data_IF_798245394388
#
_entry.id   IF_798245394388
#
_cell.length_a   1.000
_cell.length_b   1.000
_cell.length_c   1.000
_cell.angle_alpha   90.00
_cell.angle_beta   90.00
_cell.angle_gamma   90.00
#
_symmetry.space_group_name_H-M   'P 1'
#
loop_
_entity.id
_entity.type
_entity.pdbx_description
1 polymer ?
#
# COMPACT_ATOMS: atom_id res chain seq x y z
N UNK A 1 -47.97 -36.14 23.92
CA UNK A 1 -47.14 -35.03 24.03
C UNK A 1 -45.81 -35.26 23.53
N UNK A 2 -45.56 -35.34 22.29
CA UNK A 2 -44.07 -35.25 21.89
C UNK A 2 -43.51 -33.81 21.53
N UNK A 3 -42.03 -33.52 22.45
CA UNK A 3 -41.44 -32.29 22.05
C UNK A 3 -40.49 -32.08 20.85
N UNK A 4 -41.03 -31.16 20.53
CA UNK A 4 -40.67 -31.19 18.74
C UNK A 4 -39.76 -29.95 18.86
N UNK A 5 -38.71 -30.45 19.31
CA UNK A 5 -37.84 -29.12 19.02
C UNK A 5 -36.49 -29.36 17.90
N UNK A 6 -37.71 -28.28 16.46
CA UNK A 6 -37.30 -28.15 15.51
C UNK A 6 -35.52 -26.86 16.12
N UNK A 7 -34.99 -27.85 15.37
CA UNK A 7 -33.46 -27.41 15.29
C UNK A 7 -33.57 -26.28 14.17
N UNK A 8 -32.94 -25.25 15.04
CA UNK A 8 -32.55 -23.92 14.48
C UNK A 8 -31.58 -24.81 13.11
N UNK A 9 -31.97 -23.84 11.72
CA UNK A 9 -30.95 -23.97 10.74
C UNK A 9 -29.70 -23.45 10.76
N UNK A 10 -28.65 -23.92 10.29
CA UNK A 10 -26.67 -23.67 10.06
C UNK A 10 -26.93 -22.46 9.80
N UNK A 11 -27.34 -21.30 9.96
CA UNK A 11 -27.15 -19.90 9.82
C UNK A 11 -25.81 -18.90 9.89
N UNK A 12 -25.36 -19.73 11.02
CA UNK A 12 -23.63 -19.05 11.80
C UNK A 12 -22.32 -19.72 10.75
N UNK A 13 -22.24 -20.69 10.03
CA UNK A 13 -20.82 -21.16 9.35
C UNK A 13 -20.51 -19.53 8.65
N UNK A 14 -21.83 -20.01 7.51
CA UNK A 14 -21.54 -18.87 6.06
C UNK A 14 -21.75 -17.35 6.11
N UNK A 15 -21.78 -17.20 7.24
CA UNK A 15 -21.61 -15.38 8.33
C UNK A 15 -20.14 -15.23 8.51
N UNK A 16 -19.89 -15.79 9.63
CA UNK A 16 -18.38 -16.06 10.39
C UNK A 16 -17.40 -16.31 8.66
N UNK A 17 -17.57 -16.92 7.79
CA UNK A 17 -16.62 -17.55 6.70
C UNK A 17 -16.94 -15.83 6.04
N UNK A 18 -17.90 -15.29 5.91
CA UNK A 18 -18.07 -13.94 4.65
C UNK A 18 -17.36 -12.56 5.70
N UNK A 19 -17.40 -12.91 6.87
CA UNK A 19 -16.84 -11.57 7.80
C UNK A 19 -15.09 -11.90 7.84
N UNK A 20 -15.22 -13.25 7.78
CA UNK A 20 -13.05 -13.55 7.67
C UNK A 20 -13.01 -13.05 6.06
N UNK A 21 -13.96 -13.05 5.20
CA UNK A 21 -13.47 -13.03 3.38
C UNK A 21 -13.36 -11.53 3.77
N UNK A 22 -14.25 -10.99 4.19
CA UNK A 22 -14.30 -9.43 4.14
C UNK A 22 -13.12 -8.75 5.00
N UNK A 23 -12.63 -9.23 6.09
CA UNK A 23 -11.66 -8.97 6.72
C UNK A 23 -10.51 -9.06 5.85
N UNK A 24 -10.44 -10.01 5.23
CA UNK A 24 -9.16 -10.45 4.71
C UNK A 24 -9.27 -9.59 3.09
N UNK A 25 -10.84 -9.23 2.82
CA UNK A 25 -10.55 -8.13 1.40
C UNK A 25 -9.96 -6.90 2.05
N UNK A 26 -10.47 -6.65 3.25
CA UNK A 26 -10.40 -5.17 3.48
C UNK A 26 -9.11 -5.17 3.80
N UNK A 27 -8.01 -5.68 4.87
CA UNK A 27 -6.92 -5.85 5.13
C UNK A 27 -5.71 -5.76 3.76
N UNK A 28 -6.11 -6.61 2.76
CA UNK A 28 -5.61 -6.66 0.88
C UNK A 28 -5.40 -5.54 0.69
N UNK A 29 -6.72 -4.69 0.73
CA UNK A 29 -6.96 -3.17 -0.05
C UNK A 29 -6.07 -1.94 0.70
N UNK A 30 -5.71 -2.37 1.97
CA UNK A 30 -4.99 -1.37 2.83
C UNK A 30 -3.93 -1.51 2.43
N UNK A 31 -2.99 -2.74 2.33
CA UNK A 31 -2.15 -3.06 2.15
C UNK A 31 -1.53 -2.82 0.47
N UNK A 32 -2.59 -3.31 -0.23
CA UNK A 32 -2.82 -2.44 -1.87
C UNK A 32 -2.26 -0.71 -1.99
N UNK A 33 -3.45 -0.23 -1.16
CA UNK A 33 -3.21 1.01 -0.68
C UNK A 33 -2.13 1.83 -0.21
N UNK A 34 -0.83 1.14 0.63
CA UNK A 34 -0.49 1.71 1.02
C UNK A 34 0.87 1.10 -0.05
N UNK A 35 1.10 0.39 -0.91
CA UNK A 35 1.94 0.03 -1.93
C UNK A 35 1.36 1.18 -2.52
N UNK A 36 0.84 1.76 -3.33
CA UNK A 36 0.43 2.32 -4.00
C UNK A 36 0.54 3.73 -4.16
N UNK A 37 1.03 4.19 -2.89
CA UNK A 37 1.24 5.64 -2.37
C UNK A 37 2.79 5.95 -3.18
N UNK A 38 3.21 4.46 -3.25
CA UNK A 38 5.21 4.92 -3.68
C UNK A 38 5.07 4.92 -5.19
N UNK A 39 3.67 4.60 -6.17
CA UNK A 39 4.18 5.00 -7.35
C UNK A 39 3.23 6.30 -7.97
N UNK A 40 4.15 6.92 -8.23
CA UNK A 40 3.94 8.61 -8.75
C UNK A 40 2.76 8.43 -9.64
N UNK A 41 2.05 9.76 -9.41
CA UNK A 41 1.39 10.28 -10.43
C UNK A 41 -0.74 9.53 -9.56
N UNK A 42 -1.57 9.97 -10.55
CA UNK A 42 -2.88 9.93 -10.19
C UNK A 42 -3.46 8.63 -10.68
N UNK A 43 -3.50 7.46 -10.10
CA UNK A 43 -3.93 6.53 -10.32
C UNK A 43 -5.34 5.97 -10.56
N UNK A 44 -5.83 5.33 -11.47
CA UNK A 44 -7.48 4.72 -11.71
C UNK A 44 -7.34 3.35 -11.54
N UNK A 45 -8.58 3.21 -10.85
CA UNK A 45 -8.87 1.58 -10.92
C UNK A 45 -10.30 0.94 -11.18
N UNK A 46 -10.23 0.02 -12.35
CA UNK A 46 -11.79 -0.12 -12.58
C UNK A 46 -11.31 -1.49 -11.81
N UNK A 47 -12.38 -1.35 -10.84
CA UNK A 47 -13.15 -2.70 -9.87
C UNK A 47 -14.46 -3.16 -10.64
N UNK A 48 -14.19 -4.26 -10.97
CA UNK A 48 -15.31 -5.62 -10.82
C UNK A 48 -15.32 -6.03 -10.27
N UNK A 49 -16.70 -6.10 -9.50
CA UNK A 49 -17.09 -6.70 -7.85
C UNK A 49 -18.58 -6.87 -7.61
N UNK A 50 -18.99 -8.12 -6.90
CA UNK A 50 -20.29 -7.58 -6.45
C UNK A 50 -20.68 -7.31 -5.21
N UNK A 51 -18.81 -6.50 -4.50
CA UNK A 51 -19.06 -5.52 -3.58
C UNK A 51 -19.05 -6.89 -2.15
N UNK A 52 -19.31 -5.87 -1.34
CA UNK A 52 -19.16 -7.20 0.28
C UNK A 52 -20.98 -6.18 0.90
N UNK A 53 -21.41 -7.60 0.83
CA UNK A 53 -23.11 -7.30 1.84
C UNK A 53 -22.93 -6.61 2.96
N UNK A 54 -24.39 -4.95 2.81
CA UNK A 54 -23.78 -3.91 3.15
C UNK A 54 -24.14 -4.48 4.54
N UNK A 55 -25.13 -5.78 5.57
CA UNK A 55 -25.37 -6.32 6.28
C UNK A 55 -24.29 -7.09 7.73
N UNK A 56 -23.14 -7.14 6.79
CA UNK A 56 -21.74 -8.09 7.17
C UNK A 56 -21.37 -7.19 8.38
N UNK A 57 -20.90 -5.56 7.36
CA UNK A 57 -19.96 -4.33 8.30
C UNK A 57 -20.87 -3.49 8.80
N UNK A 58 -22.01 -3.41 8.37
CA UNK A 58 -22.99 -2.71 9.20
C UNK A 58 -24.25 -2.50 9.86
N UNK A 59 -24.35 -3.79 9.76
CA UNK A 59 -25.77 -4.47 9.93
C UNK A 59 -27.17 -4.26 9.53
N UNK A 60 -28.24 -4.52 9.95
CA UNK A 60 -29.48 -4.33 9.11
C UNK A 60 -30.45 -3.50 10.25
N UNK A 61 -30.94 -2.33 9.56
CA UNK A 61 -32.04 -1.46 10.14
C UNK A 61 -33.28 -2.12 9.80
N UNK A 62 -34.27 -2.59 10.79
CA UNK A 62 -35.33 -3.09 10.81
C UNK A 62 -36.58 -1.86 10.98
N UNK A 63 -37.74 -1.58 10.12
CA UNK A 63 -38.18 -0.55 10.24
C UNK A 63 -38.96 -0.51 11.81
N UNK A 64 -38.87 -1.12 12.77
CA UNK A 64 -39.05 -1.94 14.05
C UNK A 64 -38.21 -1.95 15.11
N UNK A 65 -36.43 -1.81 14.80
CA UNK A 65 -35.74 -1.25 15.25
C UNK A 65 -34.79 -1.86 14.68
N UNK A 66 -33.41 -1.97 15.84
CA UNK A 66 -31.99 -2.75 15.07
C UNK A 66 -32.16 -4.45 15.28
N UNK A 67 -32.22 -4.78 14.18
CA UNK A 67 -32.16 -6.62 13.92
C UNK A 67 -30.70 -6.92 14.05
N UNK A 68 -30.08 -6.41 13.50
CA UNK A 68 -28.58 -6.72 13.42
C UNK A 68 -27.66 -5.23 12.96
N UNK A 69 -26.83 -5.43 14.38
CA UNK A 69 -25.73 -4.79 14.73
C UNK A 69 -24.79 -4.37 13.48
N UNK A 70 -24.66 -5.40 12.54
CA UNK A 70 -23.46 -5.88 11.94
C UNK A 70 -22.11 -6.32 13.05
N UNK A 71 -20.98 -5.97 12.51
CA UNK A 71 -19.58 -6.50 12.89
C UNK A 71 -18.94 -5.19 13.20
N UNK A 72 -18.68 -4.37 14.31
CA UNK A 72 -18.23 -3.35 14.76
C UNK A 72 -16.25 -3.07 14.80
N UNK A 73 -15.57 -4.52 14.85
CA UNK A 73 -14.20 -4.38 14.41
C UNK A 73 -14.29 -4.79 12.85
N UNK A 74 -15.17 -5.42 12.20
CA UNK A 74 -14.94 -5.09 11.13
C UNK A 74 -15.53 -3.78 10.19
N UNK A 75 -16.29 -3.46 10.48
CA UNK A 75 -16.42 -1.63 10.30
C UNK A 75 -15.26 -0.80 10.50
N UNK A 76 -14.54 -1.33 11.37
CA UNK A 76 -13.98 -0.40 11.59
C UNK A 76 -12.74 -0.33 10.93
N UNK A 77 -12.04 -1.45 10.65
CA UNK A 77 -11.16 -2.26 9.42
C UNK A 77 -11.77 -1.39 8.28
N UNK A 78 -12.95 -2.12 7.88
CA UNK A 78 -13.27 -1.24 6.37
C UNK A 78 -13.56 -0.07 6.31
N UNK A 79 -13.49 0.77 7.70
CA UNK A 79 -13.73 2.14 6.94
C UNK A 79 -12.16 2.74 7.27
N UNK A 80 -11.17 2.38 8.19
CA UNK A 80 -9.87 2.06 7.46
C UNK A 80 -9.33 2.03 6.41
N UNK A 81 -9.82 0.97 5.68
CA UNK A 81 -9.54 0.27 4.28
C UNK A 81 -10.32 1.84 3.48
N UNK A 82 -11.10 2.02 3.64
CA UNK A 82 -11.95 3.71 2.87
C UNK A 82 -10.55 4.80 2.87
N UNK A 83 -10.28 4.92 4.24
CA UNK A 83 -9.11 5.68 4.59
C UNK A 83 -7.97 5.52 3.84
N UNK A 84 -7.54 4.70 3.49
CA UNK A 84 -6.11 4.46 2.68
C UNK A 84 -5.79 4.40 1.79
N UNK A 85 -7.55 3.93 1.07
CA UNK A 85 -8.03 4.16 -0.72
C UNK A 85 -7.85 5.28 -0.73
N UNK A 86 -8.37 6.43 0.02
CA UNK A 86 -8.57 7.82 -0.40
C UNK A 86 -7.11 8.45 -0.05
N UNK A 87 -6.18 8.02 1.05
CA UNK A 87 -4.71 8.60 0.45
C UNK A 87 -3.87 7.79 -0.01
N UNK A 88 -4.32 6.97 -0.98
CA UNK A 88 -3.69 6.14 -1.89
C UNK A 88 -3.25 6.90 -3.29
N UNK A 89 -3.80 8.31 -3.62
CA UNK A 89 -3.96 9.26 -4.74
C UNK A 89 -4.29 8.01 -5.89
N UNK A 90 -5.50 7.32 -5.93
CA UNK A 90 -6.21 6.53 -6.48
C UNK A 90 -7.34 6.51 -6.63
N UNK A 91 -8.47 6.67 -8.01
CA UNK A 91 -9.73 6.95 -8.00
C UNK A 91 -10.17 5.82 -8.76
N UNK A 92 -11.37 5.24 -7.42
CA UNK A 92 -11.76 3.53 -7.82
C UNK A 92 -13.16 4.00 -8.83
N UNK A 93 -13.53 2.87 -9.95
CA UNK A 93 -14.76 3.38 -10.78
C UNK A 93 -15.31 2.00 -10.35
N UNK A 94 -16.01 1.85 -10.00
CA UNK A 94 -16.66 0.57 -9.50
C UNK A 94 -18.05 0.04 -10.50
N UNK A 95 -18.07 -1.00 -10.94
CA UNK A 95 -18.71 -1.58 -11.64
C UNK A 95 -19.08 -3.30 -10.80
N UNK A 96 -20.64 -3.28 -10.84
CA UNK A 96 -21.40 -4.35 -10.16
C UNK A 96 -21.32 -5.46 -11.16
N UNK A 97 -20.65 -6.67 -10.40
CA UNK A 97 -20.87 -7.82 -11.29
C UNK A 97 -22.26 -9.12 -10.96
N UNK A 98 -22.83 -8.57 -10.15
CA UNK A 98 -23.93 -9.67 -9.63
C UNK A 98 -25.03 -9.89 -10.53
N UNK A 99 -25.23 -11.00 -10.71
CA UNK A 99 -26.05 -10.96 -11.73
C UNK A 99 -27.79 -10.64 -11.44
N UNK A 100 -28.74 -9.95 -12.90
CA UNK A 100 -29.64 -9.12 -12.40
C UNK A 100 -30.65 -9.98 -11.62
N UNK A 101 -30.70 -11.23 -11.84
CA UNK A 101 -31.94 -12.56 -11.17
C UNK A 101 -31.41 -12.27 -9.92
N UNK A 102 -30.28 -12.19 -9.39
CA UNK A 102 -29.98 -12.50 -7.77
C UNK A 102 -30.16 -10.87 -7.15
N UNK A 103 -30.06 -9.91 -7.82
CA UNK A 103 -30.10 -8.53 -7.35
C UNK A 103 -31.62 -8.55 -6.97
N UNK A 104 -32.72 -8.80 -7.95
CA UNK A 104 -34.08 -8.64 -7.56
C UNK A 104 -34.97 -9.36 -6.41
N UNK A 105 -33.88 -11.22 -6.01
CA UNK A 105 -34.00 -11.68 -5.08
C UNK A 105 -33.97 -11.27 -3.97
N UNK A 106 -33.12 -10.56 -3.69
CA UNK A 106 -31.93 -10.13 -2.12
C UNK A 106 -32.50 -8.55 -1.87
N UNK A 107 -32.51 -8.83 -0.48
CA UNK A 107 -32.87 -7.36 0.34
C UNK A 107 -32.19 -6.52 0.07
N UNK A 108 -31.94 -4.87 -0.09
CA UNK A 108 -30.70 -4.18 -0.55
C UNK A 108 -29.86 -4.34 0.37
N UNK A 109 -29.87 -4.20 2.01
CA UNK A 109 -28.69 -4.75 2.68
C UNK A 109 -27.88 -6.04 2.05
N UNK A 110 -28.82 -6.98 1.78
CA UNK A 110 -27.85 -8.19 1.43
C UNK A 110 -26.66 -7.95 0.07
N UNK A 111 -26.89 -6.77 -0.72
CA UNK A 111 -25.96 -6.63 -1.45
C UNK A 111 -24.76 -5.75 -1.47
N UNK A 112 -23.79 -5.93 -2.12
CA UNK A 112 -23.12 -5.28 -1.88
C UNK A 112 -22.51 -4.02 -2.97
N UNK A 113 -23.74 -3.56 -3.37
CA UNK A 113 -23.59 -2.14 -3.78
C UNK A 113 -23.34 -1.06 -3.10
N UNK A 114 -24.00 -0.71 -1.85
CA UNK A 114 -24.11 0.17 -1.00
C UNK A 114 -22.01 0.25 -0.54
N UNK A 115 -21.51 -0.49 -0.54
CA UNK A 115 -20.02 -0.92 -0.40
C UNK A 115 -19.12 -0.88 -1.46
N UNK A 116 -19.50 -0.49 -2.27
CA UNK A 116 -19.14 -0.21 -4.03
C UNK A 116 -19.07 0.99 -4.13
N UNK A 117 -20.50 1.72 -3.89
CA UNK A 117 -20.67 2.91 -3.67
C UNK A 117 -19.63 3.99 -2.74
N UNK A 118 -19.44 3.29 -1.65
CA UNK A 118 -18.92 3.88 -0.53
C UNK A 118 -17.17 4.26 -0.81
N UNK A 119 -16.50 2.86 -1.87
CA UNK A 119 -15.02 2.61 -1.91
C UNK A 119 -14.96 3.70 -2.76
N UNK A 120 -15.93 3.71 -3.80
CA UNK A 120 -15.95 4.75 -5.19
C UNK A 120 -16.17 5.99 -4.73
N UNK A 121 -16.68 6.18 -3.44
CA UNK A 121 -17.11 7.47 -2.76
C UNK A 121 -15.72 8.13 -1.90
N UNK A 122 -15.15 7.01 -1.60
CA UNK A 122 -14.22 7.62 -0.83
C UNK A 122 -12.84 8.04 -1.77
N UNK A 123 -12.72 7.40 -3.05
CA UNK A 123 -11.21 7.71 -3.65
C UNK A 123 -12.10 8.95 -4.65
N UNK A 124 -13.20 9.70 -4.29
CA UNK A 124 -13.51 10.50 -5.48
C UNK A 124 -14.00 10.29 -6.76
N UNK A 125 -14.08 8.47 -7.08
CA UNK A 125 -14.29 7.98 -8.09
C UNK A 125 -15.99 7.88 -8.04
N UNK A 126 -16.59 6.97 -8.60
CA UNK A 126 -18.03 6.63 -9.18
C UNK A 126 -18.35 5.30 -9.47
N UNK A 127 -19.64 5.04 -8.71
CA UNK A 127 -20.21 3.84 -8.86
C UNK A 127 -21.11 3.42 -10.16
N UNK A 128 -21.12 2.67 -11.67
CA UNK A 128 -21.32 2.72 -12.52
C UNK A 128 -23.13 1.95 -12.71
N UNK A 129 -22.95 0.81 -11.67
CA UNK A 129 -24.04 0.01 -11.40
C UNK A 129 -23.30 -1.21 -12.44
N UNK A 130 -24.74 -2.31 -12.85
CA UNK A 130 -24.36 -3.22 -13.56
C UNK A 130 -23.53 -3.54 -14.67
N UNK A 131 -22.99 -4.35 -14.89
CA UNK A 131 -21.61 -4.19 -15.95
C UNK A 131 -22.52 -4.94 -16.88
N UNK A 132 -23.61 -5.48 -17.08
CA UNK A 132 -24.55 -5.37 -18.63
C UNK A 132 -24.67 -4.50 -19.66
N UNK A 133 -24.21 -2.97 -18.43
CA UNK A 133 -24.09 -1.45 -19.34
C UNK A 133 -22.70 -1.22 -19.82
N UNK A 134 -22.37 -2.28 -19.45
CA UNK A 134 -20.07 -2.06 -19.56
C UNK A 134 -19.83 -0.72 -20.77
N UNK A 135 -20.87 -0.95 -22.10
CA UNK A 135 -19.92 0.09 -22.93
C UNK A 135 -20.84 1.38 -22.54
N UNK A 136 -21.53 1.96 -22.33
CA UNK A 136 -21.82 3.37 -21.73
C UNK A 136 -20.73 3.90 -20.44
N UNK A 137 -20.67 2.70 -20.14
CA UNK A 137 -19.92 2.76 -18.49
C UNK A 137 -18.25 3.12 -18.68
N UNK A 138 -17.80 2.66 -20.03
CA UNK A 138 -16.56 2.44 -20.02
C UNK A 138 -16.32 3.84 -20.91
N UNK A 139 -17.28 4.08 -22.18
CA UNK A 139 -17.09 5.89 -22.19
C UNK A 139 -17.02 6.93 -21.27
N UNK A 140 -17.85 6.27 -20.16
CA UNK A 140 -17.84 7.43 -19.24
C UNK A 140 -16.73 7.71 -18.46
N UNK A 141 -16.10 6.39 -18.29
CA UNK A 141 -14.81 6.40 -17.16
C UNK A 141 -13.83 7.35 -18.25
N UNK A 142 -13.86 7.24 -19.57
CA UNK A 142 -12.50 7.65 -20.39
C UNK A 142 -12.73 9.36 -20.51
N UNK A 143 -14.24 9.88 -20.20
CA UNK A 143 -14.71 11.00 -20.29
C UNK A 143 -14.36 11.65 -18.33
N UNK A 144 -14.27 10.98 -17.68
CA UNK A 144 -13.86 11.12 -16.36
C UNK A 144 -12.26 11.49 -15.87
N UNK A 145 -11.58 9.72 -16.55
CA UNK A 145 -10.32 10.32 -16.50
C UNK A 145 -9.66 11.45 -17.37
N UNK A 146 -9.94 11.68 -18.58
CA UNK A 146 -9.38 12.50 -19.75
C UNK A 146 -8.61 13.86 -19.30
N UNK A 147 -9.56 14.53 -18.06
CA UNK A 147 -9.11 15.54 -17.86
C UNK A 147 -9.82 16.09 -15.79
N UNK A 148 -8.61 16.66 -15.40
CA UNK A 148 -8.35 16.41 -13.83
C UNK A 148 -7.67 17.53 -13.75
N UNK A 149 -8.04 17.84 -12.50
CA UNK A 149 -7.06 19.04 -11.69
C UNK A 149 -6.11 18.81 -10.42
N UNK A 150 -4.80 19.26 -10.04
CA UNK A 150 -4.51 19.18 -9.15
C UNK A 150 -4.48 20.48 -8.47
N UNK A 151 -4.70 19.89 -6.84
CA UNK A 151 -5.14 21.34 -6.28
C UNK A 151 -3.89 21.00 -5.45
N UNK A 152 -3.02 21.89 -5.04
CA UNK A 152 -2.17 21.95 -4.10
C UNK A 152 -2.05 23.11 -2.37
N UNK A 153 -2.27 22.68 -1.69
CA UNK A 153 -2.30 23.25 -0.41
C UNK A 153 -1.27 22.82 0.75
N UNK A 154 -1.17 24.11 1.64
CA UNK A 154 -0.22 23.69 3.15
C UNK A 154 -0.66 22.86 3.92
N UNK A 155 -0.33 22.07 4.74
CA UNK A 155 -0.92 21.16 5.95
C UNK A 155 -0.23 21.73 7.10
N UNK A 156 -0.15 21.30 8.36
CA UNK A 156 0.50 21.60 9.50
C UNK A 156 1.05 20.27 9.46
N UNK A 157 2.33 20.59 9.88
CA UNK A 157 3.76 19.72 10.08
C UNK A 157 3.57 18.81 11.39
N UNK A 158 2.55 18.27 11.70
CA UNK A 158 2.57 17.41 12.78
C UNK A 158 2.63 15.68 12.21
N UNK A 159 3.94 15.09 12.68
CA UNK A 159 4.10 13.96 12.14
C UNK A 159 3.07 12.99 12.91
N UNK A 160 1.62 12.94 13.02
CA UNK A 160 1.32 12.10 14.32
C UNK A 160 0.38 10.95 13.55
N UNK A 161 0.26 10.73 12.29
CA UNK A 161 -0.48 9.55 11.52
C UNK A 161 -1.48 9.86 11.66
N UNK A 162 -2.25 10.89 11.58
CA UNK A 162 -3.79 11.18 11.85
C UNK A 162 -4.24 11.08 10.26
N UNK A 163 -5.15 10.82 10.26
CA UNK A 163 -6.21 11.10 8.82
C UNK A 163 -7.26 12.35 9.16
N UNK A 164 -6.81 12.90 7.69
CA UNK A 164 -7.60 14.27 8.16
C UNK A 164 -8.16 14.13 6.71
N UNK A 165 -10.05 14.78 7.15
CA UNK A 165 -10.87 14.92 6.01
C UNK A 165 -10.31 15.69 4.70
N UNK A 166 -10.68 15.61 3.41
CA UNK A 166 -10.71 16.81 2.64
C UNK A 166 -11.98 17.26 1.67
N UNK A 167 -12.82 18.34 1.76
CA UNK A 167 -13.89 18.56 1.17
C UNK A 167 -13.44 19.61 0.25
N UNK A 168 -13.63 19.33 -0.78
CA UNK A 168 -13.67 20.16 -2.18
C UNK A 168 -14.68 20.65 -2.29
N UNK A 169 -15.35 21.96 -2.49
CA UNK A 169 -16.60 22.71 -2.87
C UNK A 169 -16.31 23.93 -3.93
N UNK A 170 -16.92 23.84 -5.12
CA UNK A 170 -17.18 24.83 -6.01
C UNK A 170 -18.43 25.97 -6.13
N UNK A 171 -17.81 27.20 -6.52
CA UNK A 171 -19.68 28.24 -6.65
C UNK A 171 -20.31 27.91 -7.82
N UNK A 172 -19.91 27.15 -8.31
CA UNK A 172 -20.25 27.27 -9.68
C UNK A 172 -21.54 26.12 -9.30
N UNK A 173 -22.92 26.59 -10.08
CA UNK A 173 -23.93 26.02 -9.65
C UNK A 173 -24.33 24.58 -11.07
N UNK A 174 -24.69 23.58 -10.36
CA UNK A 174 -25.22 22.77 -11.14
C UNK A 174 -23.89 21.54 -11.60
N UNK A 175 -22.32 21.69 -10.54
CA UNK A 175 -21.36 21.37 -10.64
C UNK A 175 -21.35 20.02 -9.71
N UNK A 176 -20.54 19.09 -10.12
CA UNK A 176 -20.62 17.77 -8.86
C UNK A 176 -18.82 17.43 -8.86
N UNK A 177 -18.96 17.74 -7.62
CA UNK A 177 -17.06 17.70 -7.39
C UNK A 177 -17.30 15.91 -6.93
N UNK A 178 -15.69 15.89 -7.76
CA UNK A 178 -15.49 14.57 -7.56
C UNK A 178 -13.65 14.67 -6.80
N UNK A 179 -13.35 14.06 -6.22
CA UNK A 179 -12.45 14.33 -5.45
C UNK A 179 -11.43 13.06 -4.03
N UNK A 180 -10.80 12.61 -3.47
CA UNK A 180 -10.19 11.89 -2.50
C UNK A 180 -11.04 12.81 -1.32
N UNK A 181 -11.50 11.53 -0.57
CA UNK A 181 -11.69 12.48 0.55
C UNK A 181 -11.34 12.97 1.99
N UNK A 182 -9.88 12.70 2.05
CA UNK A 182 -8.80 12.64 2.99
C UNK A 182 -7.54 12.07 2.56
N UNK A 183 -6.56 12.72 3.38
CA UNK A 183 -5.04 12.07 3.46
C UNK A 183 -4.58 11.60 4.79
N UNK A 184 -3.27 10.74 5.55
CA UNK A 184 -2.93 10.82 6.00
C UNK A 184 -1.54 11.89 6.52
N UNK A 185 -1.45 12.42 7.64
CA UNK A 185 0.34 12.88 7.96
C UNK A 185 0.93 11.81 8.46
N UNK A 186 2.32 12.05 7.89
CA UNK A 186 3.79 11.03 7.79
C UNK A 186 3.16 10.66 8.88
N UNK A 187 4.00 9.42 9.57
CA UNK A 187 3.90 8.78 11.44
C UNK A 187 5.64 8.65 11.48
N UNK A 188 5.83 8.25 12.54
CA UNK A 188 7.03 8.44 13.01
C UNK A 188 7.48 7.09 12.77
N UNK A 189 8.70 6.55 12.03
CA UNK A 189 9.49 5.21 11.59
C UNK A 189 9.53 4.27 12.63
N UNK A 190 9.45 4.37 14.16
CA UNK A 190 9.02 3.73 14.99
C UNK A 190 7.39 3.00 14.75
N UNK A 191 6.77 3.26 14.12
CA UNK A 191 5.07 3.04 14.24
C UNK A 191 4.70 2.18 12.95
N UNK A 192 5.96 2.24 12.01
CA UNK A 192 5.63 1.35 10.98
C UNK A 192 5.59 0.06 11.09
N UNK A 193 4.49 -0.52 10.32
CA UNK A 193 4.18 -2.17 10.00
C UNK A 193 5.12 -2.69 9.11
N UNK A 194 5.30 -3.55 9.35
CA UNK A 194 6.90 -4.22 8.54
C UNK A 194 6.29 -4.52 6.99
N UNK A 195 5.39 -4.09 6.60
CA UNK A 195 5.19 -4.03 5.07
C UNK A 195 5.27 -2.42 5.22
N UNK A 196 5.18 -1.45 5.69
CA UNK A 196 5.59 -0.05 5.32
C UNK A 196 6.93 0.05 5.45
N UNK A 197 7.74 -0.42 6.50
CA UNK A 197 8.92 -0.94 6.51
C UNK A 197 9.71 -1.60 5.15
N UNK A 198 9.10 -2.11 4.92
CA UNK A 198 9.89 -3.35 3.56
C UNK A 198 9.28 -1.99 1.97
N UNK A 199 8.35 -1.65 2.22
CA UNK A 199 7.66 -0.34 0.81
C UNK A 199 8.62 0.87 0.78
N UNK A 200 9.17 1.11 2.55
CA UNK A 200 9.71 2.67 2.48
C UNK A 200 11.26 2.14 2.13
N UNK A 201 11.68 0.75 2.50
CA UNK A 201 13.15 0.02 1.63
C UNK A 201 13.15 -0.04 0.32
N UNK A 202 12.44 -0.46 -0.11
CA UNK A 202 12.13 -0.73 -1.49
C UNK A 202 12.20 0.88 -2.30
N UNK A 203 11.50 1.79 -1.68
CA UNK A 203 11.34 3.00 -1.98
C UNK A 203 13.06 3.61 -2.09
N UNK A 204 13.36 3.86 -0.94
CA UNK A 204 14.69 4.28 -0.64
C UNK A 204 15.66 3.41 -1.52
N UNK A 205 15.20 2.17 -2.19
CA UNK A 205 16.84 1.55 -2.82
C UNK A 205 16.20 1.89 -4.44
N UNK A 206 15.59 2.12 -4.66
CA UNK A 206 14.68 1.83 -6.13
C UNK A 206 14.72 3.16 -7.01
N UNK A 207 14.08 4.31 -5.66
CA UNK A 207 13.65 5.30 -6.16
C UNK A 207 14.88 6.41 -6.18
N UNK A 208 14.99 7.15 -7.71
CA UNK A 208 15.68 7.82 -7.46
C UNK A 208 15.13 9.67 -6.62
N UNK A 209 13.63 9.69 -6.48
CA UNK A 209 13.55 10.45 -5.61
C UNK A 209 12.36 9.69 -4.41
N UNK A 210 12.70 9.46 -3.38
CA UNK A 210 11.75 8.67 -2.33
C UNK A 210 11.06 9.22 -1.76
N UNK A 211 9.93 9.03 -1.76
CA UNK A 211 8.72 9.46 -1.30
C UNK A 211 8.83 10.48 0.15
N UNK A 212 9.41 10.27 1.12
CA UNK A 212 9.56 10.86 2.39
C UNK A 212 11.08 11.74 2.29
N UNK A 213 12.30 11.53 1.70
CA UNK A 213 12.68 11.92 1.86
C UNK A 213 13.73 11.76 0.29
N UNK A 214 15.21 13.03 0.27
CA UNK A 214 16.61 12.65 -0.15
C UNK A 214 18.01 11.88 0.19
N UNK A 215 17.67 11.06 -0.02
CA UNK A 215 18.57 9.82 0.56
C UNK A 215 20.09 10.65 0.37
N UNK A 216 21.24 10.61 1.24
CA UNK A 216 22.30 10.58 0.62
C UNK A 216 23.02 9.45 -0.03
N UNK A 217 23.66 9.93 -1.41
CA UNK A 217 24.06 9.58 -2.07
C UNK A 217 25.70 8.71 -2.34
N UNK A 218 26.00 8.09 -2.06
CA UNK A 218 27.62 7.69 -2.02
C UNK A 218 27.71 6.39 -3.14
N UNK A 219 29.18 6.31 -3.50
CA UNK A 219 29.77 5.81 -4.32
C UNK A 219 29.44 4.00 -4.03
N UNK A 220 29.62 3.31 -4.82
CA UNK A 220 29.53 1.53 -4.66
C UNK A 220 29.75 0.61 -5.49
N UNK A 221 31.27 0.41 -5.60
CA UNK A 221 32.19 -0.88 -6.18
C UNK A 221 31.67 -1.95 -6.18
N UNK A 222 31.69 -2.44 -6.76
CA UNK A 222 31.37 -3.67 -7.81
C UNK A 222 32.64 -4.72 -7.65
N UNK A 223 32.99 -5.87 -7.00
CA UNK A 223 34.13 -6.65 -7.38
C UNK A 223 33.66 -8.11 -7.41
N UNK A 224 34.34 -8.29 -8.41
CA UNK A 224 34.07 -9.77 -9.31
C UNK A 224 35.13 -10.42 -7.71
N UNK A 225 34.68 -11.35 -7.08
CA UNK A 225 34.77 -12.16 -6.07
C UNK A 225 34.70 -13.61 -6.29
N UNK A 226 35.79 -14.25 -6.42
CA UNK A 226 35.34 -15.67 -6.61
C UNK A 226 36.76 -16.43 -5.70
N UNK A 227 36.93 -16.76 -4.73
CA UNK A 227 38.50 -17.22 -3.83
C UNK A 227 37.55 -18.58 -3.56
N UNK A 228 36.75 -18.91 -2.72
CA UNK A 228 35.96 -19.93 -1.98
C UNK A 228 34.75 -20.93 -2.64
N UNK A 229 34.14 -20.17 -3.88
CA UNK A 229 32.96 -20.77 -4.24
C UNK A 229 31.51 -20.05 -3.63
N UNK A 230 32.11 -19.42 -2.39
CA UNK A 230 30.84 -18.73 -1.67
C UNK A 230 29.85 -17.75 -1.93
N UNK A 231 30.50 -17.21 -2.92
CA UNK A 231 30.02 -15.51 -3.71
C UNK A 231 30.81 -15.34 -4.73
N UNK A 232 30.07 -14.65 -6.14
CA UNK A 232 30.84 -14.40 -6.75
C UNK A 232 30.61 -12.63 -7.17
N UNK A 233 29.91 -12.16 -6.48
CA UNK A 233 29.33 -10.50 -6.56
C UNK A 233 30.29 -9.60 -4.65
N UNK A 234 30.99 -9.12 -4.68
CA UNK A 234 31.14 -8.44 -3.47
C UNK A 234 30.95 -6.74 -3.66
N UNK A 235 30.09 -6.14 -2.88
CA UNK A 235 29.21 -5.20 -3.30
C UNK A 235 30.97 -4.12 -1.56
N UNK A 236 31.39 -3.36 -2.32
CA UNK A 236 32.30 -2.84 -1.43
C UNK A 236 31.66 -0.78 -1.60
N UNK A 237 32.16 -0.58 -0.18
CA UNK A 237 31.54 0.81 -0.63
C UNK A 237 32.56 1.58 0.93
N UNK A 238 32.80 2.55 0.18
CA UNK A 238 33.69 3.55 1.21
C UNK A 238 32.60 4.64 1.67
N UNK A 239 32.47 4.61 3.12
CA UNK A 239 31.03 5.07 3.43
C UNK A 239 31.66 6.38 4.18
N UNK A 240 31.27 7.41 3.70
CA UNK A 240 31.41 9.04 4.54
C UNK A 240 30.85 9.08 5.78
N UNK A 241 31.47 8.28 6.64
CA UNK A 241 30.61 8.51 8.09
C UNK A 241 30.74 10.45 8.89
N UNK A 242 31.65 10.85 8.28
CA UNK A 242 31.23 12.04 8.34
C UNK A 242 30.18 13.39 7.87
N UNK A 243 29.98 12.56 6.74
CA UNK A 243 28.44 13.40 6.04
C UNK A 243 27.61 12.36 6.48
N UNK A 244 27.39 11.64 7.20
CA UNK A 244 25.94 11.17 7.59
C UNK A 244 26.13 10.76 9.17
N UNK A 245 26.86 11.61 9.83
CA UNK A 245 26.73 11.40 11.10
C UNK A 245 25.15 11.42 12.02
N UNK A 246 24.74 12.45 11.52
CA UNK A 246 23.02 12.49 11.92
C UNK A 246 22.25 11.42 11.43
N UNK A 247 22.13 11.06 10.25
CA UNK A 247 21.69 9.74 9.87
C UNK A 247 22.24 8.09 10.90
N UNK A 248 23.37 8.30 11.37
CA UNK A 248 24.47 7.20 12.19
C UNK A 248 23.88 7.20 13.65
N UNK A 249 22.97 8.41 13.85
CA UNK A 249 22.80 8.26 15.42
C UNK A 249 21.83 7.51 15.94
N UNK A 250 22.13 6.42 16.97
CA UNK A 250 21.32 5.80 17.63
C UNK A 250 21.73 4.12 17.21
N UNK A 251 20.36 3.49 16.58
CA UNK A 251 20.58 2.28 15.71
C UNK A 251 20.54 2.20 14.50
N UNK A 252 21.15 1.87 13.07
CA UNK A 252 21.26 1.56 12.03
C UNK A 252 21.02 0.10 11.24
N UNK A 253 20.38 0.21 10.12
CA UNK A 253 20.49 -0.96 9.44
C UNK A 253 21.42 -0.70 8.15
N UNK A 254 22.20 -1.47 7.76
CA UNK A 254 23.03 -1.78 6.94
C UNK A 254 22.21 -3.02 5.74
N UNK A 255 21.71 -2.52 4.21
CA UNK A 255 21.05 -3.84 3.85
C UNK A 255 21.78 -3.28 2.03
N UNK A 256 22.43 -4.43 1.91
CA UNK A 256 22.71 -5.21 0.74
C UNK A 256 21.54 -5.56 0.43
N UNK A 257 20.90 -5.00 -1.62
CA UNK A 257 19.76 -5.59 -2.04
C UNK A 257 20.22 -6.09 -3.37
N UNK A 258 19.88 -6.75 -4.02
CA UNK A 258 20.33 -7.00 -5.26
C UNK A 258 19.25 -7.40 -6.32
N UNK A 259 19.07 -6.29 -7.17
CA UNK A 259 17.96 -6.89 -8.15
C UNK A 259 17.96 -7.39 -9.47
N UNK A 260 17.66 -8.12 -9.87
CA UNK A 260 17.41 -8.56 -11.68
C UNK A 260 17.03 -7.83 -12.09
N UNK A 261 17.34 -8.12 -13.96
CA UNK A 261 16.74 -7.25 -14.76
C UNK A 261 15.64 -7.09 -14.82
N UNK A 262 14.65 -7.78 -14.14
CA UNK A 262 12.83 -7.55 -14.08
C UNK A 262 12.45 -6.51 -12.40
N UNK A 263 13.93 -6.16 -12.10
CA UNK A 263 13.24 -5.55 -10.64
C UNK A 263 13.00 -6.61 -9.25
N UNK A 264 13.33 -7.64 -9.82
CA UNK A 264 12.78 -8.93 -8.54
C UNK A 264 14.35 -8.83 -7.75
N UNK A 265 13.51 -8.69 -6.44
CA UNK A 265 14.76 -8.46 -5.44
C UNK A 265 14.88 -10.68 -5.54
N UNK A 266 16.48 -10.83 -5.87
CA UNK A 266 16.94 -11.96 -5.82
C UNK A 266 17.71 -12.45 -4.29
N UNK A 267 17.92 -11.41 -3.72
CA UNK A 267 18.77 -11.66 -2.84
C UNK A 267 19.12 -10.23 -2.13
N UNK A 268 19.38 -10.15 -0.67
CA UNK A 268 18.95 -9.38 0.45
C UNK A 268 20.07 -9.68 1.25
N UNK A 269 20.97 -8.78 2.04
CA UNK A 269 21.40 -9.45 3.37
C UNK A 269 21.11 -7.91 4.35
N UNK A 270 20.94 -8.49 5.61
CA UNK A 270 20.72 -7.53 6.39
C UNK A 270 21.69 -7.01 7.71
N UNK A 271 21.96 -6.10 8.19
CA UNK A 271 22.88 -6.08 9.50
C UNK A 271 22.72 -5.06 10.06
N UNK A 272 21.97 -5.10 11.56
CA UNK A 272 22.21 -3.91 12.83
C UNK A 272 24.04 -3.45 12.87
N UNK A 273 23.86 -1.90 12.81
CA UNK A 273 24.85 -1.48 13.83
C UNK A 273 24.60 -0.21 14.18
N UNK A 274 25.46 -0.13 15.76
CA UNK A 274 25.25 1.19 15.85
C UNK A 274 26.94 2.20 15.57
N UNK A 275 26.49 3.57 15.84
CA UNK A 275 27.87 4.57 15.65
C UNK A 275 28.68 3.98 15.75
N UNK A 276 29.12 3.47 16.91
CA UNK A 276 30.65 2.99 16.94
C UNK A 276 31.58 1.81 16.81
N UNK A 277 30.43 1.34 15.60
CA UNK A 277 30.78 0.08 14.57
C UNK A 277 31.31 1.11 13.26
N UNK A 278 31.81 2.26 12.77
CA UNK A 278 31.69 2.96 12.53
C UNK A 278 32.57 3.85 13.05
N UNK A 279 34.09 3.58 12.61
CA UNK A 279 35.40 4.39 13.58
C UNK A 279 35.53 4.91 11.99
N UNK A 280 36.50 6.20 12.42
CA UNK A 280 37.07 6.47 11.48
C UNK A 280 35.62 8.32 10.52
N UNK A 281 36.52 9.28 9.73
CA UNK A 281 35.99 9.63 8.95
C UNK A 281 35.31 8.94 7.86
N UNK A 282 36.12 7.90 7.03
CA UNK A 282 35.41 7.08 6.35
C UNK A 282 35.56 5.29 6.81
N UNK A 283 34.38 4.86 6.05
CA UNK A 283 34.29 3.26 6.59
C UNK A 283 33.94 2.69 5.84
N UNK A 284 35.10 1.79 5.05
CA UNK A 284 34.97 0.79 4.49
C UNK A 284 33.98 -0.50 4.98
N UNK A 285 32.91 -0.79 4.28
CA UNK A 285 32.13 -1.74 4.61
C UNK A 285 31.95 -2.85 3.13
N UNK A 286 31.96 -4.15 3.34
CA UNK A 286 32.18 -4.78 2.14
C UNK A 286 30.84 -6.37 2.50
N UNK A 287 29.96 -6.64 1.18
CA UNK A 287 28.82 -7.48 1.51
C UNK A 287 29.15 -8.32 0.05
N UNK A 288 28.67 -9.82 -0.07
CA UNK A 288 29.33 -10.29 -0.52
C UNK A 288 27.92 -11.40 -0.75
N UNK A 289 27.73 -12.02 -2.14
CA UNK A 289 26.41 -12.60 -2.44
C UNK A 289 26.92 -13.58 -3.81
N UNK A 290 25.82 -15.02 -3.62
CA UNK A 290 25.96 -15.76 -4.82
C UNK A 290 24.86 -15.52 -5.56
N UNK A 291 24.97 -15.25 -6.78
CA UNK A 291 24.16 -15.12 -7.83
C UNK A 291 24.21 -15.79 -9.01
N UNK A 292 23.03 -16.57 -9.63
CA UNK A 292 23.41 -16.70 -10.94
C UNK A 292 24.17 -15.95 -11.94
N UNK A 293 24.25 -16.51 -13.41
CA UNK A 293 25.03 -15.09 -14.38
C UNK A 293 23.86 -14.22 -14.72
N UNK A 294 24.25 -12.73 -14.95
CA UNK A 294 22.93 -12.21 -15.61
C UNK A 294 23.08 -10.89 -15.40
N UNK A 295 22.54 -10.01 -15.37
CA UNK A 295 22.54 -8.58 -15.32
C UNK A 295 21.75 -8.20 -13.71
N UNK A 296 22.14 -7.76 -12.87
CA UNK A 296 21.85 -6.96 -11.63
C UNK A 296 21.88 -5.51 -11.80
N UNK A 297 20.54 -5.23 -10.78
CA UNK A 297 21.34 -3.81 -10.42
C UNK A 297 21.18 -3.65 -8.50
N UNK A 298 22.42 -3.34 -7.78
CA UNK A 298 22.88 -3.51 -7.01
C UNK A 298 22.75 -2.40 -6.17
N UNK A 299 22.27 -2.34 -4.73
CA UNK A 299 22.27 -1.32 -3.90
C UNK A 299 22.45 -1.76 -2.46
N UNK A 300 23.23 -0.78 -2.00
CA UNK A 300 23.91 -0.48 -0.24
C UNK A 300 22.97 0.73 0.16
N UNK A 301 21.86 -0.11 1.05
CA UNK A 301 21.03 0.84 1.61
C UNK A 301 21.48 0.83 3.69
N UNK A 302 21.95 2.11 3.99
CA UNK A 302 22.01 2.66 5.48
C UNK A 302 20.91 3.23 5.64
N UNK A 303 19.82 2.91 6.80
CA UNK A 303 19.07 3.32 7.12
C UNK A 303 18.62 3.65 8.79
N UNK A 304 18.44 4.59 9.13
CA UNK A 304 18.15 4.97 10.85
C UNK A 304 16.94 4.17 10.90
N UNK A 305 17.01 3.35 12.48
CA UNK A 305 15.93 2.45 12.95
C UNK A 305 15.21 3.18 13.64
N UNK A 306 15.25 4.47 14.25
CA UNK A 306 14.40 5.55 14.29
C UNK A 306 13.76 6.52 13.60
N UNK A 307 14.30 7.23 12.80
CA UNK A 307 14.02 8.00 12.41
C UNK A 307 13.51 7.55 10.51
N UNK A 308 14.05 6.59 10.24
CA UNK A 308 13.69 5.99 8.72
C UNK A 308 14.71 6.58 7.84
N UNK A 309 15.69 7.59 8.28
CA UNK A 309 16.31 8.69 6.92
C UNK A 309 17.60 7.49 6.78
N UNK A 310 17.73 7.29 5.48
CA UNK A 310 18.54 7.05 4.48
C UNK A 310 19.69 7.46 3.56
N UNK A 311 21.27 6.57 4.00
CA UNK A 311 22.03 6.73 2.49
C UNK A 311 21.84 5.51 1.78
N UNK A 312 22.45 5.93 0.54
CA UNK A 312 21.82 5.00 -0.05
C UNK A 312 23.64 4.74 -1.82
N UNK A 313 23.69 4.05 -1.96
CA UNK A 313 24.77 3.69 -2.85
C UNK A 313 24.55 2.40 -3.76
N UNK A 314 24.73 2.85 -4.92
CA UNK A 314 24.21 2.20 -6.49
C UNK A 314 25.29 1.35 -7.46
N UNK A 315 24.97 0.51 -7.70
CA UNK A 315 25.43 0.11 -8.56
C UNK A 315 25.10 -0.65 -9.83
N UNK A 316 25.62 -1.29 -10.62
CA UNK A 316 25.19 -2.38 -11.91
C UNK A 316 26.50 -3.54 -12.24
N UNK A 317 25.91 -4.36 -11.88
CA UNK A 317 27.30 -5.65 -11.79
C UNK A 317 26.14 -6.50 -12.93
N UNK A 318 27.02 -7.22 -14.27
CA UNK A 318 27.29 -8.35 -14.83
C UNK A 318 27.76 -9.15 -14.35
N UNK A 319 27.16 -10.54 -13.88
CA UNK A 319 27.73 -11.93 -14.05
C UNK A 319 27.71 -12.81 -15.57
N UNK A 320 29.20 -12.74 -16.08
CA UNK A 320 28.77 -13.16 -17.05
C UNK A 320 28.59 -14.67 -16.85
N UNK A 321 27.77 -15.69 -18.31
CA UNK A 321 27.84 -17.47 -18.52
C UNK A 321 28.90 -17.34 -18.66
N UNK A 322 28.99 -19.17 -17.77
CA UNK A 322 29.95 -19.69 -18.73
C UNK A 322 29.29 -20.14 -20.26
#
# INVERSE_FOLDING_TARGET
MVDNRTDVPTLRPDRKESENQTLQFAQKMIDLSKALRYIPGHKHIVLFSSGVPYSIVYGNQSPYGISDLGNPGLRFKYEDMLRELSAANCTIYALDTQELTQILDRGTSMQGRYTLEKMAGATGGKYFGNINNYERHIEKIQDLTGCYYVLGYYVDDKWDGAYHKIKVEVSRPGCKVQAQKGYFNPKPFTEYSDLERTLHLVDLALSNEPLFQTPFRFPLAILPYSPDGKGNLCLAADIPVEKIRDLLSGKVEVIGVIFDEKENIVALKREERRKTEFPGENFSYVASFSLSPGLYKCRLVIRNLETGKGAVASATAVIPGQ
#
